data_IF_074582590426
#
_entry.id   IF_074582590426
#
_cell.length_a   1.000
_cell.length_b   1.000
_cell.length_c   1.000
_cell.angle_alpha   90.00
_cell.angle_beta   90.00
_cell.angle_gamma   90.00
#
_symmetry.space_group_name_H-M   'P 1'
#
loop_
_entity.id
_entity.type
_entity.pdbx_description
1 polymer ?
2 water ?
#
# COMPACT_ATOMS: atom_id res chain seq x y z
N UNK A 3 11.42 -5.79 28.21
CA UNK A 3 10.69 -4.66 28.78
C UNK A 3 10.54 -3.44 27.84
N UNK A 4 11.65 -2.90 27.27
CA UNK A 4 11.49 -1.72 26.41
C UNK A 4 10.88 -2.03 25.05
N UNK A 5 10.25 -1.04 24.43
CA UNK A 5 9.58 -1.24 23.15
C UNK A 5 10.55 -1.51 22.00
N UNK A 6 10.03 -2.12 20.93
CA UNK A 6 10.79 -2.30 19.70
C UNK A 6 11.08 -0.94 19.09
N UNK A 7 12.15 -0.85 18.31
CA UNK A 7 12.42 0.36 17.55
C UNK A 7 11.42 0.41 16.40
N UNK A 8 11.42 1.51 15.65
CA UNK A 8 10.42 1.70 14.59
C UNK A 8 10.60 0.73 13.45
N UNK A 9 11.85 0.52 13.06
CA UNK A 9 12.17 -0.48 12.06
C UNK A 9 11.83 -1.88 12.55
N UNK A 10 11.36 -1.98 13.79
CA UNK A 10 11.09 -3.26 14.42
C UNK A 10 9.63 -3.42 14.84
N UNK A 11 9.23 -4.68 15.00
CA UNK A 11 7.93 -5.06 15.52
C UNK A 11 8.10 -6.26 16.47
N UNK A 12 7.13 -6.51 17.36
CA UNK A 12 7.38 -7.56 18.36
C UNK A 12 7.04 -8.97 17.87
N UNK A 13 7.91 -9.94 18.15
CA UNK A 13 7.61 -11.35 17.89
C UNK A 13 8.07 -12.23 19.05
N UNK A 14 7.11 -12.88 19.71
CA UNK A 14 7.41 -13.62 20.91
C UNK A 14 8.07 -12.67 21.89
N UNK A 15 9.22 -13.07 22.41
CA UNK A 15 9.95 -12.23 23.35
C UNK A 15 11.01 -11.39 22.66
N UNK A 16 11.00 -11.38 21.33
CA UNK A 16 12.03 -10.65 20.59
C UNK A 16 11.49 -9.39 19.93
N UNK A 17 12.40 -8.53 19.48
CA UNK A 17 12.04 -7.37 18.66
C UNK A 17 12.70 -7.48 17.29
N UNK A 18 11.90 -7.73 16.25
CA UNK A 18 12.41 -8.09 14.93
C UNK A 18 12.23 -6.97 13.89
N UNK A 19 13.21 -6.83 12.97
CA UNK A 19 13.14 -5.74 11.99
C UNK A 19 11.97 -5.86 11.00
N UNK A 20 11.39 -4.72 10.61
CA UNK A 20 10.31 -4.70 9.63
C UNK A 20 10.84 -4.85 8.22
N UNK A 21 9.98 -5.30 7.33
CA UNK A 21 10.29 -5.37 5.91
C UNK A 21 10.18 -3.99 5.28
N UNK A 22 11.02 -3.72 4.28
CA UNK A 22 11.01 -2.44 3.57
C UNK A 22 9.74 -2.31 2.74
N UNK A 23 9.39 -1.07 2.35
CA UNK A 23 8.24 -0.86 1.46
C UNK A 23 8.33 -1.72 0.21
N UNK A 24 7.21 -2.31 -0.19
CA UNK A 24 7.20 -3.23 -1.31
C UNK A 24 7.42 -4.68 -0.91
N UNK A 25 7.60 -4.92 0.39
CA UNK A 25 7.88 -6.27 0.90
C UNK A 25 6.93 -6.71 2.03
N UNK A 26 6.62 -8.01 2.07
CA UNK A 26 5.80 -8.60 3.13
C UNK A 26 6.69 -9.55 3.94
N UNK A 27 6.23 -9.96 5.12
CA UNK A 27 7.01 -10.86 5.98
C UNK A 27 6.93 -12.32 5.53
N UNK A 28 8.08 -12.88 5.17
CA UNK A 28 8.21 -14.28 4.76
C UNK A 28 8.32 -15.20 5.98
N UNK A 29 9.35 -14.98 6.80
CA UNK A 29 9.46 -15.63 8.11
C UNK A 29 10.10 -14.68 9.12
N UNK A 30 9.59 -14.68 10.35
CA UNK A 30 10.11 -13.80 11.40
C UNK A 30 11.56 -14.13 11.82
N UNK A 31 12.18 -13.23 12.57
CA UNK A 31 13.61 -13.31 12.87
C UNK A 31 13.99 -14.41 13.86
N UNK A 32 15.29 -14.61 14.02
CA UNK A 32 15.80 -15.62 14.93
C UNK A 32 16.67 -16.65 14.23
N UNK A 35 20.32 -12.81 13.53
CA UNK A 35 19.27 -12.93 12.52
C UNK A 35 18.26 -11.80 12.61
N UNK A 36 17.75 -11.39 11.46
CA UNK A 36 16.60 -10.50 11.40
C UNK A 36 15.55 -11.13 10.51
N UNK A 37 14.49 -10.39 10.24
CA UNK A 37 13.40 -10.90 9.42
C UNK A 37 13.84 -11.05 7.96
N UNK A 38 13.26 -12.04 7.28
CA UNK A 38 13.51 -12.21 5.86
C UNK A 38 12.28 -11.71 5.07
N UNK A 39 12.41 -10.54 4.47
CA UNK A 39 11.28 -9.90 3.82
C UNK A 39 11.26 -10.29 2.35
N UNK A 40 10.07 -10.55 1.82
CA UNK A 40 9.95 -10.93 0.41
C UNK A 40 8.94 -10.04 -0.32
N UNK A 41 9.15 -9.85 -1.64
CA UNK A 41 8.39 -8.86 -2.42
C UNK A 41 6.87 -9.06 -2.42
N UNK A 42 6.14 -7.95 -2.41
CA UNK A 42 4.69 -7.97 -2.55
C UNK A 42 4.29 -8.70 -3.82
N UNK A 43 3.20 -9.47 -3.77
CA UNK A 43 2.67 -10.12 -4.96
C UNK A 43 2.04 -9.10 -5.91
N UNK A 44 1.91 -9.45 -7.19
CA UNK A 44 1.39 -8.50 -8.17
C UNK A 44 -0.01 -8.05 -7.81
N UNK A 45 -0.33 -6.79 -8.10
CA UNK A 45 -1.62 -6.24 -7.75
C UNK A 45 -1.76 -5.93 -6.27
N UNK A 46 -0.64 -5.97 -5.55
CA UNK A 46 -0.61 -5.50 -4.18
C UNK A 46 0.59 -4.59 -3.96
N UNK A 47 0.60 -3.94 -2.82
CA UNK A 47 1.64 -2.97 -2.50
C UNK A 47 1.70 -2.76 -1.00
N UNK A 48 2.78 -2.14 -0.55
CA UNK A 48 2.88 -1.58 0.79
C UNK A 48 3.85 -0.40 0.69
N UNK A 49 3.48 0.73 1.28
CA UNK A 49 4.21 1.97 1.02
C UNK A 49 5.11 2.37 2.17
N UNK A 50 4.98 1.65 3.27
CA UNK A 50 5.78 1.93 4.46
C UNK A 50 6.43 0.66 4.93
N UNK A 51 7.32 0.78 5.91
CA UNK A 51 7.89 -0.40 6.55
C UNK A 51 6.78 -1.32 7.06
N UNK A 52 7.05 -2.62 7.07
CA UNK A 52 5.98 -3.59 7.19
C UNK A 52 6.34 -4.74 8.12
N UNK A 53 5.45 -5.07 9.04
CA UNK A 53 5.63 -6.22 9.91
C UNK A 53 4.55 -7.24 9.64
N UNK A 54 3.79 -7.02 8.58
CA UNK A 54 2.71 -7.91 8.19
C UNK A 54 3.19 -8.97 7.21
N UNK A 55 2.47 -10.09 7.16
CA UNK A 55 2.73 -11.13 6.17
C UNK A 55 1.85 -10.95 4.94
N UNK A 56 1.14 -9.83 4.89
CA UNK A 56 0.27 -9.50 3.76
C UNK A 56 0.60 -8.11 3.21
N UNK A 57 0.39 -7.91 1.92
CA UNK A 57 0.48 -6.57 1.35
C UNK A 57 -0.91 -5.99 1.13
N UNK A 58 -0.98 -4.71 0.82
CA UNK A 58 -2.27 -4.08 0.60
C UNK A 58 -2.68 -4.22 -0.85
N UNK A 59 -3.96 -4.49 -1.09
CA UNK A 59 -4.47 -4.56 -2.46
C UNK A 59 -4.40 -3.19 -3.11
N UNK A 60 -4.03 -3.15 -4.38
CA UNK A 60 -4.00 -1.89 -5.11
C UNK A 60 -5.41 -1.37 -5.37
N UNK A 61 -5.55 -0.05 -5.43
CA UNK A 61 -6.77 0.58 -5.93
C UNK A 61 -6.76 0.48 -7.46
N UNK A 62 -7.91 0.23 -8.06
CA UNK A 62 -8.03 0.23 -9.52
C UNK A 62 -9.03 1.28 -9.96
N UNK A 63 -9.03 1.57 -11.26
CA UNK A 63 -9.82 2.69 -11.78
C UNK A 63 -10.80 2.28 -12.86
N UNK A 64 -12.08 2.31 -12.50
CA UNK A 64 -13.16 1.89 -13.38
C UNK A 64 -13.70 3.05 -14.20
N UNK A 65 -13.41 3.05 -15.51
CA UNK A 65 -13.80 4.15 -16.39
C UNK A 65 -15.30 4.19 -16.64
N UNK A 66 -15.99 3.11 -16.31
CA UNK A 66 -17.45 3.09 -16.34
C UNK A 66 -18.01 3.92 -15.20
N UNK A 67 -17.12 4.58 -14.47
CA UNK A 67 -17.53 5.52 -13.45
C UNK A 67 -16.80 6.82 -13.67
N UNK A 68 -16.26 6.99 -14.87
CA UNK A 68 -15.63 8.23 -15.26
C UNK A 68 -14.34 8.45 -14.52
N UNK A 69 -13.76 7.37 -14.03
CA UNK A 69 -12.50 7.46 -13.31
C UNK A 69 -11.38 6.76 -14.07
N UNK A 70 -10.22 7.42 -14.13
CA UNK A 70 -9.07 6.90 -14.87
C UNK A 70 -7.81 6.96 -14.00
N UNK A 71 -6.96 5.95 -14.11
CA UNK A 71 -5.73 5.91 -13.32
C UNK A 71 -4.79 7.07 -13.62
N UNK A 72 -4.58 7.92 -12.62
CA UNK A 72 -3.66 9.04 -12.74
C UNK A 72 -2.24 8.65 -12.33
N UNK A 73 -2.15 7.65 -11.47
CA UNK A 73 -0.86 7.07 -11.10
C UNK A 73 -1.05 5.56 -11.02
N UNK A 74 -0.10 4.80 -11.56
CA UNK A 74 -0.22 3.34 -11.54
C UNK A 74 0.26 2.71 -10.23
N UNK A 75 -0.31 1.55 -9.89
CA UNK A 75 0.07 0.85 -8.67
C UNK A 75 1.42 0.17 -8.81
N UNK A 76 2.40 0.62 -8.03
CA UNK A 76 3.69 -0.04 -7.93
C UNK A 76 3.73 -0.84 -6.63
N UNK A 77 4.90 -1.32 -6.23
CA UNK A 77 5.04 -2.00 -4.94
C UNK A 77 5.22 -1.01 -3.80
N UNK A 78 5.87 0.11 -4.08
CA UNK A 78 6.10 1.13 -3.05
C UNK A 78 5.04 2.25 -3.00
N UNK A 79 4.06 2.21 -3.90
CA UNK A 79 2.98 3.20 -3.92
C UNK A 79 1.68 2.73 -4.58
N UNK A 80 0.55 3.13 -4.01
CA UNK A 80 -0.78 2.76 -4.51
C UNK A 80 -1.09 3.49 -5.81
N UNK A 81 -2.07 2.98 -6.55
CA UNK A 81 -2.55 3.69 -7.72
C UNK A 81 -3.46 4.84 -7.26
N UNK A 82 -3.45 5.94 -8.02
CA UNK A 82 -4.29 7.10 -7.73
C UNK A 82 -5.26 7.37 -8.88
N UNK A 83 -6.54 7.57 -8.56
CA UNK A 83 -7.55 7.77 -9.61
C UNK A 83 -7.82 9.23 -9.93
N UNK A 84 -8.04 9.49 -11.20
CA UNK A 84 -8.49 10.79 -11.65
C UNK A 84 -9.77 10.66 -12.45
N UNK A 85 -10.40 11.79 -12.74
CA UNK A 85 -11.63 11.81 -13.51
C UNK A 85 -11.39 11.61 -15.00
N UNK A 86 -12.23 10.78 -15.62
CA UNK A 86 -12.27 10.70 -17.07
C UNK A 86 -12.97 11.94 -17.61
N UNK A 87 -12.51 12.44 -18.76
CA UNK A 87 -13.05 13.60 -19.48
C UNK A 87 -14.58 13.65 -19.44
N UNK A 88 -15.14 14.85 -19.32
CA UNK A 88 -16.58 15.00 -19.22
C UNK A 88 -17.09 14.96 -17.80
N UNK A 89 -16.19 14.62 -16.89
CA UNK A 89 -16.55 14.56 -15.49
C UNK A 89 -15.62 15.46 -14.69
N UNK A 90 -16.09 15.85 -13.52
CA UNK A 90 -15.27 16.58 -12.57
C UNK A 90 -15.43 15.89 -11.23
N UNK A 91 -14.42 15.99 -10.38
CA UNK A 91 -14.44 15.29 -9.10
C UNK A 91 -15.34 15.98 -8.08
N UNK A 92 -16.14 15.19 -7.38
CA UNK A 92 -17.04 15.70 -6.35
C UNK A 92 -16.78 15.11 -4.96
N UNK A 93 -15.99 14.04 -4.91
CA UNK A 93 -15.57 13.45 -3.64
C UNK A 93 -14.09 13.05 -3.69
N UNK A 94 -13.28 13.65 -2.83
CA UNK A 94 -11.82 13.44 -2.86
C UNK A 94 -11.20 12.81 -1.61
N UNK A 95 -9.97 12.35 -1.76
CA UNK A 95 -9.13 11.93 -0.65
C UNK A 95 -7.71 12.31 -1.02
N UNK A 96 -7.42 13.60 -0.90
CA UNK A 96 -6.10 14.12 -1.23
C UNK A 96 -5.88 14.26 -2.72
N UNK A 97 -5.37 13.20 -3.33
CA UNK A 97 -5.13 13.19 -4.77
C UNK A 97 -6.10 12.23 -5.45
N UNK A 98 -6.56 11.23 -4.72
CA UNK A 98 -7.50 10.28 -5.28
C UNK A 98 -8.91 10.84 -5.33
N UNK A 99 -9.48 10.88 -6.53
CA UNK A 99 -10.89 11.18 -6.68
C UNK A 99 -11.68 9.91 -6.51
N UNK A 100 -12.66 9.92 -5.62
CA UNK A 100 -13.46 8.72 -5.37
C UNK A 100 -14.82 8.77 -6.05
N UNK A 101 -15.20 9.95 -6.53
CA UNK A 101 -16.52 10.15 -7.13
C UNK A 101 -16.53 11.29 -8.14
N UNK A 102 -17.13 11.03 -9.30
CA UNK A 102 -17.20 11.99 -10.41
C UNK A 102 -18.64 12.39 -10.73
N UNK A 103 -18.82 13.61 -11.22
CA UNK A 103 -20.12 13.98 -11.77
C UNK A 103 -19.92 14.38 -13.21
N UNK A 104 -20.84 13.95 -14.07
CA UNK A 104 -20.88 14.35 -15.47
C UNK A 104 -21.18 15.85 -15.62
N UNK A 105 -20.52 16.49 -16.58
CA UNK A 105 -20.69 17.93 -16.81
C UNK A 105 -22.09 18.33 -17.26
#
# INVERSE_FOLDING_TARGET
>A
RSLPSCKEDEYPVGSECCPKCSPGYRVKEACGELTGTVCEPCPPGTYIAHLNGLSKCLQCQMCDPAMGLRASRNCSRTENAVCGCSPGHFCIVQDGDHCAACRAYATSSPGQRVQKGGTESQDTLCTGHHHHHH
#
